data_IF_413062133398
#
_entry.id   IF_413062133398
#
_cell.length_a   1.000
_cell.length_b   1.000
_cell.length_c   1.000
_cell.angle_alpha   90.00
_cell.angle_beta   90.00
_cell.angle_gamma   90.00
#
_symmetry.space_group_name_H-M   'P 1'
#
loop_
_entity.id
_entity.type
_entity.pdbx_description
1 polymer ?
#
# COMPACT_ATOMS: atom_id res chain seq x y z
N UNK A 1 -1.33 50.62 11.18
CA UNK A 1 -1.37 50.13 11.63
C UNK A 1 -1.77 49.13 10.89
N UNK A 2 -1.62 47.82 10.72
CA UNK A 2 -1.17 47.87 9.94
C UNK A 2 -1.61 46.13 10.39
N UNK A 3 -2.02 45.30 9.65
CA UNK A 3 -2.24 44.27 9.91
C UNK A 3 -2.18 43.66 9.32
N UNK A 4 -2.18 42.36 9.02
CA UNK A 4 -1.73 41.38 9.09
C UNK A 4 -2.48 40.53 8.82
N UNK A 5 -2.78 40.06 8.53
CA UNK A 5 -3.19 39.07 8.22
C UNK A 5 -2.38 37.84 7.57
N UNK A 6 -2.95 37.18 8.42
CA UNK A 6 -2.16 35.97 8.46
C UNK A 6 -2.41 34.93 7.67
N UNK A 7 -3.03 34.69 6.72
CA UNK A 7 -3.30 33.89 6.32
C UNK A 7 -2.55 32.92 6.28
N UNK A 8 -3.49 31.79 6.68
CA UNK A 8 -2.74 31.34 6.39
C UNK A 8 -2.98 29.88 5.91
N UNK A 9 -3.02 29.51 5.23
CA UNK A 9 -3.37 28.74 5.09
C UNK A 9 -3.22 27.41 4.94
N UNK A 10 -3.37 27.13 5.05
CA UNK A 10 -3.30 25.60 5.68
C UNK A 10 -3.70 25.08 4.48
N UNK A 11 -3.29 24.05 4.49
CA UNK A 11 -3.85 23.40 4.05
C UNK A 11 -3.93 22.14 3.70
N UNK A 12 -4.12 21.74 3.44
CA UNK A 12 -4.76 20.83 3.24
C UNK A 12 -4.37 19.52 2.75
N UNK A 13 -4.05 19.85 2.89
CA UNK A 13 -4.26 18.68 2.36
C UNK A 13 -4.70 17.61 1.89
N UNK A 14 -4.94 17.09 1.71
CA UNK A 14 -5.76 16.85 1.20
C UNK A 14 -5.72 15.57 0.82
N UNK A 15 -5.32 15.40 0.88
CA UNK A 15 -5.01 14.10 0.61
C UNK A 15 -5.63 13.33 -0.16
N UNK A 16 -6.14 12.79 -0.13
CA UNK A 16 -6.25 11.83 -0.06
C UNK A 16 -6.74 10.90 -1.54
N UNK A 17 -6.34 10.58 -1.56
CA UNK A 17 -6.58 9.35 -1.98
C UNK A 17 -6.85 8.44 -2.45
N UNK A 18 -6.63 7.97 -2.09
CA UNK A 18 -7.44 6.46 -2.39
C UNK A 18 -6.60 5.59 -2.21
N UNK A 19 -5.68 5.77 -1.52
CA UNK A 19 -4.78 4.33 -1.48
C UNK A 19 -4.84 4.46 0.46
N UNK A 20 -4.82 3.27 0.71
CA UNK A 20 -4.92 3.29 2.23
C UNK A 20 -3.27 2.65 2.31
N UNK A 21 -2.53 2.99 3.94
CA UNK A 21 -1.37 2.18 4.14
C UNK A 21 -1.33 0.92 4.61
N UNK A 22 -0.32 0.75 4.93
CA UNK A 22 0.54 -0.36 5.55
C UNK A 22 -0.16 -0.08 6.84
N UNK A 23 -0.35 -0.83 7.42
CA UNK A 23 -0.88 -1.07 9.20
C UNK A 23 -2.32 -0.51 9.35
N UNK A 24 -2.83 0.21 8.43
CA UNK A 24 -4.72 0.96 8.74
C UNK A 24 -5.45 -0.60 8.73
N UNK A 25 -6.48 -0.46 9.41
CA UNK A 25 -7.53 -1.06 10.11
C UNK A 25 -8.08 -1.14 8.77
N UNK A 26 -9.32 -2.19 8.95
CA UNK A 26 -10.51 -2.70 8.51
C UNK A 26 -11.07 -1.21 7.71
N UNK A 27 -11.49 -0.44 8.67
CA UNK A 27 -12.84 0.58 8.11
C UNK A 27 -11.35 1.18 7.41
N UNK A 28 -10.39 1.69 7.15
CA UNK A 28 -10.00 3.07 6.58
C UNK A 28 -9.75 1.65 5.13
N UNK A 29 -9.27 0.79 5.48
CA UNK A 29 -8.78 -0.06 4.27
C UNK A 29 -10.52 -0.21 3.51
N UNK A 30 -11.48 -0.46 3.76
CA UNK A 30 -12.85 -0.59 3.12
C UNK A 30 -13.37 0.86 2.69
N UNK A 31 -12.87 1.94 3.56
CA UNK A 31 -13.10 3.17 2.97
C UNK A 31 -12.34 3.39 1.57
N UNK A 32 -10.90 3.52 1.76
CA UNK A 32 -10.14 3.53 0.05
C UNK A 32 -9.98 2.41 -1.00
N UNK A 33 -10.50 1.32 -0.19
CA UNK A 33 -10.23 0.18 -1.41
C UNK A 33 -11.46 -0.10 -2.11
N UNK A 34 -12.59 0.38 -1.50
CA UNK A 34 -14.12 0.15 -1.73
C UNK A 34 -14.63 -0.76 -1.95
N UNK A 35 -15.27 -1.80 -3.17
CA UNK A 35 -15.92 -3.13 -2.86
C UNK A 35 -14.92 -4.36 -2.90
N UNK A 36 -15.83 -4.91 -1.97
CA UNK A 36 -14.95 -6.06 -1.21
C UNK A 36 -15.52 -7.44 -1.69
N UNK A 37 -14.05 -8.37 -2.83
CA UNK A 37 -14.68 -9.32 -3.79
C UNK A 37 -14.87 -10.64 -2.82
N UNK A 38 -13.91 -10.22 -1.56
CA UNK A 38 -13.70 -11.67 -1.47
C UNK A 38 -13.23 -11.24 0.05
N UNK A 39 -13.52 -12.38 1.34
CA UNK A 39 -12.97 -12.79 2.03
C UNK A 39 -12.82 -13.69 3.24
N UNK A 40 -11.43 -13.81 3.56
CA UNK A 40 -11.28 -15.44 3.87
C UNK A 40 -10.23 -15.42 4.94
N UNK A 41 -10.81 -16.32 5.82
CA UNK A 41 -10.17 -16.78 7.20
C UNK A 41 -9.27 -17.47 7.07
N UNK A 42 -7.72 -17.12 7.40
CA UNK A 42 -6.65 -18.42 7.05
C UNK A 42 -6.97 -19.31 8.18
N UNK A 43 -5.87 -20.20 8.01
CA UNK A 43 -5.85 -21.06 9.24
C UNK A 43 -4.59 -20.84 10.12
N UNK A 44 -3.55 -19.33 9.62
CA UNK A 44 -2.88 -18.97 10.75
C UNK A 44 -3.55 -17.70 11.47
N UNK A 45 -5.20 -17.53 11.43
CA UNK A 45 -5.19 -16.54 12.12
C UNK A 45 -5.24 -15.18 10.99
N UNK A 46 -5.06 -15.12 10.10
CA UNK A 46 -4.64 -13.78 9.59
C UNK A 46 -5.97 -13.58 8.39
N UNK A 47 -6.48 -12.69 8.14
CA UNK A 47 -7.62 -12.58 7.39
C UNK A 47 -7.29 -11.64 6.15
N UNK A 48 -7.62 -12.38 4.94
CA UNK A 48 -7.12 -12.30 3.41
C UNK A 48 -8.53 -11.37 2.79
N UNK A 49 -8.24 -10.15 2.27
CA UNK A 49 -9.42 -9.45 1.84
C UNK A 49 -9.06 -9.33 0.03
N UNK A 50 -9.95 -9.06 -0.48
CA UNK A 50 -9.45 -8.87 -2.08
C UNK A 50 -10.72 -7.73 -2.13
N UNK A 51 -10.02 -6.22 -2.30
CA UNK A 51 -10.69 -5.40 -3.47
C UNK A 51 -10.58 -5.58 -4.98
N UNK A 52 -11.59 -4.58 -5.05
CA UNK A 52 -11.92 -3.99 -6.55
C UNK A 52 -12.12 -2.38 -6.06
N UNK A 53 -11.59 -2.15 -6.91
CA UNK A 53 -11.54 -0.54 -7.38
C UNK A 53 -11.10 0.21 -8.45
N UNK A 54 -11.85 0.47 -9.38
CA UNK A 54 -11.33 1.08 -10.85
C UNK A 54 -11.18 0.07 -11.29
N UNK A 55 -9.64 -0.21 -12.00
CA UNK A 55 -9.02 -1.25 -12.80
C UNK A 55 -8.03 -1.88 -11.94
N UNK A 56 -8.04 -1.90 -10.45
CA UNK A 56 -7.19 -2.57 -9.65
C UNK A 56 -7.64 -3.48 -8.85
N UNK A 57 -7.21 -4.26 -8.41
CA UNK A 57 -7.38 -5.56 -7.68
C UNK A 57 -6.57 -5.18 -5.92
N UNK A 58 -7.14 -4.97 -5.21
CA UNK A 58 -6.09 -5.17 -3.57
C UNK A 58 -6.03 -6.72 -2.99
N UNK A 59 -5.01 -7.24 -2.71
CA UNK A 59 -5.10 -8.01 -2.05
C UNK A 59 -4.58 -7.64 -0.59
N UNK A 60 -5.14 -8.17 0.74
CA UNK A 60 -4.78 -7.20 1.71
C UNK A 60 -4.81 -8.39 3.11
N UNK A 61 -3.66 -8.67 3.81
CA UNK A 61 -3.32 -9.48 4.56
C UNK A 61 -3.94 -8.64 5.96
N UNK A 62 -4.96 -9.16 6.77
CA UNK A 62 -4.87 -8.49 8.23
C UNK A 62 -4.25 -9.34 9.12
N UNK A 63 -3.71 -8.79 10.20
CA UNK A 63 -3.11 -9.49 11.13
C UNK A 63 -3.55 -8.87 12.43
N UNK A 64 -4.35 -9.31 13.37
CA UNK A 64 -5.03 -8.47 14.71
C UNK A 64 -5.23 -6.71 13.85
N UNK A 65 -6.30 -7.24 13.33
CA UNK A 65 -7.23 -6.12 12.80
C UNK A 65 -6.49 -5.01 11.82
N UNK A 66 -5.15 -5.37 11.79
CA UNK A 66 -4.40 -4.30 10.68
C UNK A 66 -3.89 -4.72 9.38
N UNK A 67 -3.60 -3.95 8.55
CA UNK A 67 -2.70 -4.56 7.01
C UNK A 67 -1.02 -4.49 7.73
N UNK A 68 -0.70 -5.96 7.07
CA UNK A 68 0.25 -6.19 7.53
C UNK A 68 1.02 -6.27 6.04
N UNK A 69 0.36 -6.81 4.77
CA UNK A 69 0.50 -7.19 3.80
C UNK A 69 -0.18 -6.28 2.61
N UNK A 70 0.01 -6.26 1.68
CA UNK A 70 -0.82 -5.37 0.48
C UNK A 70 -0.39 -5.77 -0.72
N UNK A 71 -0.73 -6.38 -1.86
CA UNK A 71 -0.79 -6.63 -2.71
C UNK A 71 -1.33 -5.47 -3.96
N UNK A 72 -1.13 -4.77 -5.30
CA UNK A 72 -1.39 -4.37 -6.03
C UNK A 72 -1.38 -4.75 -7.09
N UNK A 73 -2.27 -4.60 -7.87
CA UNK A 73 -1.98 -5.32 -8.99
C UNK A 73 -2.73 -4.63 -10.07
N UNK A 74 -3.17 -4.71 -11.34
CA UNK A 74 -4.36 -4.76 -12.63
C UNK A 74 -5.29 -5.87 -12.58
N UNK A 75 -6.57 -5.25 -12.77
CA UNK A 75 -7.63 -6.01 -13.11
C UNK A 75 -7.28 -7.36 -14.24
N UNK A 76 -6.64 -6.71 -15.20
CA UNK A 76 -6.54 -7.76 -16.57
C UNK A 76 -4.82 -8.22 -16.00
N UNK A 77 -4.15 -7.89 -15.17
CA UNK A 77 -3.08 -8.78 -14.55
C UNK A 77 -1.59 -7.90 -15.31
N UNK A 78 -2.61 -6.96 -16.20
CA UNK A 78 -1.14 -6.41 -16.72
C UNK A 78 0.18 -5.42 -16.27
N UNK A 79 1.05 -5.59 -16.69
CA UNK A 79 2.47 -4.65 -16.07
C UNK A 79 1.68 -3.42 -15.33
N UNK A 80 2.12 -3.17 -13.75
CA UNK A 80 2.03 -1.60 -13.08
C UNK A 80 3.38 -0.63 -14.00
N UNK A 81 2.72 0.87 -14.30
CA UNK A 81 3.52 1.47 -14.70
C UNK A 81 4.37 2.09 -13.32
N UNK A 82 5.51 2.45 -14.08
CA UNK A 82 6.89 3.17 -12.81
C UNK A 82 6.07 4.31 -12.14
N UNK A 83 5.03 4.60 -12.71
CA UNK A 83 4.85 6.00 -12.14
C UNK A 83 3.56 5.13 -11.03
N UNK A 84 2.66 4.34 -11.26
CA UNK A 84 1.91 3.81 -10.77
C UNK A 84 2.98 3.10 -9.43
N UNK A 85 3.97 2.47 -9.46
CA UNK A 85 4.72 1.70 -8.80
C UNK A 85 5.17 3.24 -7.53
N UNK A 86 5.88 3.94 -8.23
CA UNK A 86 6.22 4.75 -7.28
C UNK A 86 5.07 5.49 -6.25
N UNK A 87 3.74 5.84 -6.81
CA UNK A 87 2.99 6.36 -6.02
C UNK A 87 2.27 5.11 -5.02
N UNK A 88 2.38 3.65 -5.09
CA UNK A 88 1.80 2.70 -4.34
C UNK A 88 2.95 2.96 -3.21
N UNK A 89 4.51 3.09 -3.38
CA UNK A 89 5.34 3.01 -2.49
C UNK A 89 4.83 4.34 -1.35
N UNK A 90 5.10 5.26 -2.08
CA UNK A 90 5.00 6.95 -1.49
C UNK A 90 3.82 7.00 -0.64
N UNK A 91 2.56 5.85 -1.33
CA UNK A 91 1.06 6.21 0.01
C UNK A 91 1.91 4.80 1.23
N UNK A 92 3.13 4.46 1.24
CA UNK A 92 3.21 3.48 2.30
C UNK A 92 4.45 3.78 2.95
N UNK A 93 4.78 4.88 2.33
CA UNK A 93 5.96 5.67 3.09
C UNK A 93 6.08 5.64 4.24
N UNK A 94 5.13 6.41 4.96
CA UNK A 94 5.08 6.58 6.77
C UNK A 94 5.97 7.53 6.95
N UNK A 95 6.56 8.66 5.77
CA UNK A 95 7.02 9.70 6.11
C UNK A 95 8.65 9.06 5.72
N UNK A 96 8.87 7.86 5.71
CA UNK A 96 10.07 7.53 5.36
C UNK A 96 10.45 7.36 3.69
N UNK A 97 11.48 6.84 3.43
CA UNK A 97 11.55 6.78 1.72
C UNK A 97 12.19 5.36 1.58
N UNK A 98 12.17 5.22 -0.07
CA UNK A 98 12.61 3.92 -0.27
C UNK A 98 13.10 3.60 -0.93
N UNK A 99 14.65 2.59 -0.63
CA UNK A 99 15.14 2.19 -1.55
C UNK A 99 14.96 1.12 -2.79
N UNK A 100 15.69 1.10 -3.70
CA UNK A 100 15.39 0.33 -4.87
C UNK A 100 16.48 -0.57 -4.63
N UNK A 101 16.11 -1.68 -5.16
CA UNK A 101 17.32 -3.15 -5.44
C UNK A 101 17.58 -3.91 -6.32
N UNK A 102 17.42 -3.39 -7.73
CA UNK A 102 17.44 -4.73 -8.97
C UNK A 102 18.28 -5.54 -8.92
N UNK A 103 17.86 -6.76 -8.57
CA UNK A 103 18.75 -7.78 -9.05
C UNK A 103 18.58 -8.97 -9.42
N UNK A 104 18.90 -9.15 -10.69
CA UNK A 104 18.02 -10.48 -11.72
C UNK A 104 16.89 -9.93 -12.02
N UNK A 105 15.57 -10.58 -11.69
CA UNK A 105 14.37 -10.74 -12.46
C UNK A 105 13.57 -10.17 -11.46
N UNK A 106 14.25 -9.31 -9.89
CA UNK A 106 12.96 -8.91 -9.11
C UNK A 106 13.19 -7.23 -8.78
N UNK A 107 12.56 -7.06 -8.41
CA UNK A 107 13.18 -5.25 -7.88
C UNK A 107 12.31 -5.45 -7.00
N UNK A 108 13.10 -5.45 -5.52
CA UNK A 108 12.62 -4.93 -4.57
C UNK A 108 12.98 -3.47 -3.90
N UNK A 109 12.24 -3.72 -3.01
CA UNK A 109 12.53 -1.98 -2.10
C UNK A 109 12.14 -2.24 -0.79
N UNK A 110 13.63 -1.18 0.35
CA UNK A 110 13.59 -1.36 1.52
C UNK A 110 13.07 0.02 1.90
N UNK A 111 12.47 0.34 3.21
CA UNK A 111 11.72 1.27 3.56
C UNK A 111 12.80 1.72 4.46
N UNK A 112 13.27 2.86 4.43
CA UNK A 112 14.33 3.71 5.00
C UNK A 112 14.08 3.12 6.47
N UNK A 113 13.18 3.01 7.27
CA UNK A 113 12.76 2.69 8.78
C UNK A 113 13.37 1.25 8.44
N UNK A 114 13.09 0.51 8.17
CA UNK A 114 13.56 -0.96 8.22
C UNK A 114 12.17 -1.67 8.83
N UNK A 115 11.23 -1.16 8.76
CA UNK A 115 10.13 -1.82 8.88
C UNK A 115 9.22 -1.92 7.95
N UNK A 116 9.24 -1.74 6.62
CA UNK A 116 8.66 -1.95 5.48
C UNK A 116 9.54 -2.49 4.38
N UNK A 117 8.98 -3.86 3.66
CA UNK A 117 9.69 -3.69 2.26
C UNK A 117 8.76 -4.14 1.16
N UNK A 118 9.30 -4.22 -0.38
CA UNK A 118 8.27 -4.45 -0.93
C UNK A 118 9.24 -4.77 -2.56
N UNK A 119 8.26 -5.54 -2.94
CA UNK A 119 8.83 -6.37 -4.68
C UNK A 119 7.70 -6.52 -5.44
N UNK A 120 8.52 -5.89 -6.52
CA UNK A 120 7.47 -6.51 -7.75
C UNK A 120 8.09 -7.23 -8.32
N UNK A 121 7.08 -8.29 -8.68
CA UNK A 121 7.73 -9.26 -9.71
C UNK A 121 6.15 -10.01 -10.29
N UNK A 122 5.95 -11.27 -10.85
CA UNK A 122 4.68 -11.60 -11.45
C UNK A 122 4.09 -12.68 -9.98
N UNK A 123 2.90 -12.56 -9.14
CA UNK A 123 2.45 -13.25 -8.14
C UNK A 123 1.20 -14.22 -9.00
N UNK A 124 1.44 -15.59 -9.09
CA UNK A 124 0.33 -16.27 -9.23
C UNK A 124 -0.20 -16.02 -10.87
N UNK A 125 0.83 -15.50 -11.65
CA UNK A 125 0.14 -14.84 -12.94
C UNK A 125 -0.05 -13.72 -13.22
N UNK A 126 0.27 -12.92 -12.30
CA UNK A 126 -0.24 -11.07 -12.19
C UNK A 126 1.60 -10.57 -11.81
N UNK A 127 1.39 -8.98 -12.60
CA UNK A 127 2.11 -8.40 -12.25
C UNK A 127 1.92 -7.96 -11.18
N UNK A 128 2.78 -7.71 -9.73
CA UNK A 128 2.34 -7.34 -8.69
C UNK A 128 3.08 -6.44 -7.93
N UNK A 129 2.79 -5.24 -7.11
CA UNK A 129 3.41 -4.70 -5.89
C UNK A 129 2.85 -5.55 -4.97
N UNK A 130 3.84 -6.18 -4.30
CA UNK A 130 3.68 -6.51 -2.51
C UNK A 130 4.27 -5.36 -1.74
N UNK A 131 3.68 -4.53 -0.98
CA UNK A 131 4.36 -4.23 0.22
C UNK A 131 3.78 -4.75 1.52
N UNK A 132 4.71 -5.27 2.07
CA UNK A 132 4.47 -5.23 3.33
C UNK A 132 5.43 -5.24 4.82
N UNK A 133 4.80 -5.44 5.78
CA UNK A 133 5.36 -5.17 7.37
C UNK A 133 6.73 -5.98 7.47
N UNK A 134 7.94 -5.89 8.05
CA UNK A 134 9.41 -6.42 8.59
C UNK A 134 9.33 -7.03 9.87
N UNK A 135 8.63 -7.30 10.28
CA UNK A 135 8.49 -7.97 11.94
C UNK A 135 10.32 -7.59 12.12
N UNK A 136 10.30 -6.72 13.10
CA UNK A 136 11.50 -6.45 14.34
C UNK A 136 12.01 -7.85 14.49
N UNK A 137 13.30 -8.01 14.43
CA UNK A 137 13.83 -9.15 15.52
C UNK A 137 13.53 -8.90 17.19
N UNK A 138 14.13 -9.54 18.06
CA UNK A 138 13.84 -9.17 19.05
C UNK A 138 15.18 -9.18 19.93
#
# INVERSE_FOLDING_TARGET
MKKFSILILAILATVTCGWANLGDGYEKLDDSYGNIVQRKLRDDGTVSVLYHKDRYLYQVTFADGRSVSESYFHVKGTDLSEKEITKLLKANAGGATWTSNQEAKKRSFKRSDGKAEATYGNVNGRSALTVREVLGKP
#
